data_IF_934454892707
#
_entry.id   IF_934454892707
#
_cell.length_a   1.000
_cell.length_b   1.000
_cell.length_c   1.000
_cell.angle_alpha   90.00
_cell.angle_beta   90.00
_cell.angle_gamma   90.00
#
_symmetry.space_group_name_H-M   'P 1'
#
loop_
_entity.id
_entity.type
_entity.pdbx_description
1 polymer ?
#
# COMPACT_ATOMS: atom_id res chain seq x y z
N UNK A 1 -19.99 -12.73 -26.85
CA UNK A 1 -18.72 -11.92 -26.31
C UNK A 1 -19.70 -11.17 -24.61
N UNK A 2 -19.85 -11.63 -23.67
CA UNK A 2 -20.13 -11.30 -22.81
C UNK A 2 -19.14 -9.59 -22.51
N UNK A 3 -20.27 -8.96 -22.02
CA UNK A 3 -19.03 -7.90 -21.38
C UNK A 3 -19.26 -7.72 -20.02
N UNK A 4 -18.09 -7.72 -19.51
CA UNK A 4 -17.67 -7.62 -18.62
C UNK A 4 -17.90 -6.48 -17.86
N UNK A 5 -19.02 -6.16 -17.80
CA UNK A 5 -19.27 -4.01 -17.14
C UNK A 5 -18.41 -4.05 -15.44
N UNK A 6 -17.12 -3.96 -15.50
CA UNK A 6 -16.49 -3.84 -13.93
C UNK A 6 -17.18 -2.63 -13.77
N UNK A 7 -17.42 -2.81 -12.44
CA UNK A 7 -18.13 -2.18 -11.68
C UNK A 7 -17.36 -0.74 -11.23
N UNK A 8 -17.64 0.63 -11.35
CA UNK A 8 -16.89 1.41 -10.09
C UNK A 8 -16.10 1.02 -9.12
N UNK A 9 -16.27 -0.01 -8.28
CA UNK A 9 -15.31 -0.11 -6.92
C UNK A 9 -14.06 -1.46 -7.77
N UNK A 10 -14.26 -2.56 -8.68
CA UNK A 10 -13.97 -3.10 -9.70
C UNK A 10 -12.64 -2.53 -9.83
N UNK A 11 -12.95 -1.58 -10.93
CA UNK A 11 -11.90 -0.55 -11.35
C UNK A 11 -11.08 0.18 -10.71
N UNK A 12 -11.32 0.39 -9.51
CA UNK A 12 -10.76 0.95 -8.42
C UNK A 12 -9.33 -0.25 -7.72
N UNK A 13 -10.35 -1.27 -6.95
CA UNK A 13 -9.29 -2.27 -7.02
C UNK A 13 -8.47 -2.67 -8.19
N UNK A 14 -8.81 -2.98 -8.99
CA UNK A 14 -7.87 -3.59 -10.13
C UNK A 14 -6.73 -2.10 -10.04
N UNK A 15 -6.61 -1.02 -10.33
CA UNK A 15 -5.80 0.13 -9.76
C UNK A 15 -5.12 -0.27 -9.19
N UNK A 16 -5.79 -0.45 -7.75
CA UNK A 16 -4.87 -0.12 -6.21
C UNK A 16 -3.76 -1.93 -6.48
N UNK A 17 -4.22 -2.98 -6.92
CA UNK A 17 -3.62 -4.13 -7.37
C UNK A 17 -2.35 -3.82 -8.57
N UNK A 18 -2.76 -3.01 -9.73
CA UNK A 18 -1.25 -2.36 -10.30
C UNK A 18 -0.06 -1.57 -9.95
N UNK A 19 -1.23 -0.96 -9.21
CA UNK A 19 -0.61 0.71 -8.03
C UNK A 19 0.63 -0.26 -7.25
N UNK A 20 -0.03 -1.23 -6.27
CA UNK A 20 0.31 -1.70 -5.22
C UNK A 20 1.79 -2.55 -5.71
N UNK A 21 1.23 -3.08 -7.05
CA UNK A 21 3.01 -4.13 -7.78
C UNK A 21 3.89 -3.35 -8.14
N UNK A 22 3.37 -1.80 -8.81
CA UNK A 22 4.40 -1.19 -9.62
C UNK A 22 5.32 -0.54 -8.36
N UNK A 23 4.38 -0.19 -6.71
CA UNK A 23 4.89 0.14 -5.49
C UNK A 23 6.13 -0.73 -5.38
N UNK A 24 5.52 -2.11 -5.19
CA UNK A 24 6.46 -3.10 -4.43
C UNK A 24 7.62 -3.40 -5.45
N UNK A 25 7.76 -3.42 -6.59
CA UNK A 25 9.12 -3.25 -7.92
C UNK A 25 9.78 -2.06 -7.20
N UNK A 26 9.44 -0.96 -7.61
CA UNK A 26 10.16 0.47 -7.10
C UNK A 26 10.56 -0.29 -5.71
N UNK A 27 10.18 0.22 -4.82
CA UNK A 27 11.12 -0.10 -3.36
C UNK A 27 11.94 -1.32 -3.55
N UNK A 28 11.91 -2.56 -4.57
CA UNK A 28 13.10 -3.64 -4.51
C UNK A 28 14.11 -2.67 -5.36
N UNK A 29 14.15 -1.77 -6.29
CA UNK A 29 15.12 -0.79 -6.81
C UNK A 29 15.68 -0.16 -6.17
N UNK A 30 14.94 0.69 -5.33
CA UNK A 30 15.32 1.67 -4.07
C UNK A 30 16.49 1.32 -3.06
N UNK A 31 15.43 0.23 -2.55
CA UNK A 31 16.38 -0.87 -1.53
C UNK A 31 17.95 -1.17 -1.73
N UNK A 32 17.80 -1.27 -2.92
CA UNK A 32 19.71 -1.46 -3.40
C UNK A 32 20.71 -0.06 -3.77
N UNK A 33 19.93 0.94 -4.08
CA UNK A 33 20.81 2.08 -4.43
C UNK A 33 19.73 3.63 -4.23
N UNK A 34 18.82 3.22 -3.62
CA UNK A 34 17.87 4.62 -3.52
C UNK A 34 18.57 5.48 -3.16
N UNK A 35 18.45 7.11 -2.71
CA UNK A 35 18.88 7.96 -1.98
C UNK A 35 18.04 8.00 -0.69
N UNK A 36 18.08 7.82 0.66
CA UNK A 36 16.81 7.63 1.84
C UNK A 36 15.45 8.12 1.91
N UNK A 37 15.22 9.68 0.96
CA UNK A 37 14.32 10.11 1.01
C UNK A 37 12.98 9.73 -0.19
N UNK A 38 14.03 9.21 -1.03
CA UNK A 38 12.94 8.34 -2.03
C UNK A 38 12.40 7.06 -1.79
N UNK A 39 13.44 6.28 -0.63
CA UNK A 39 12.86 5.02 -0.05
C UNK A 39 11.75 5.85 0.59
N UNK A 40 12.18 6.15 1.88
CA UNK A 40 10.74 6.28 2.54
C UNK A 40 9.18 6.95 2.04
N UNK A 41 9.49 7.89 0.76
CA UNK A 41 8.39 8.16 0.16
C UNK A 41 8.00 7.30 -0.48
N UNK A 42 8.54 5.64 -1.50
CA UNK A 42 7.99 5.07 -1.46
C UNK A 42 7.54 3.85 -0.68
N UNK A 43 7.88 3.56 0.01
CA UNK A 43 7.65 2.67 1.41
C UNK A 43 6.54 3.41 2.19
N UNK A 44 6.60 4.52 2.23
CA UNK A 44 4.91 5.24 3.05
C UNK A 44 3.95 4.92 1.75
N UNK A 45 3.87 5.35 0.63
CA UNK A 45 3.30 5.09 -0.39
C UNK A 45 2.18 3.53 -0.61
N UNK A 46 3.78 2.92 -0.57
CA UNK A 46 3.35 1.24 -0.79
C UNK A 46 2.68 0.78 0.68
N UNK A 47 2.96 1.05 1.65
CA UNK A 47 1.99 0.85 2.62
C UNK A 47 0.60 1.56 3.02
N UNK A 48 0.49 2.59 2.65
CA UNK A 48 -0.98 3.23 2.43
C UNK A 48 -1.63 2.25 1.28
N UNK A 49 -1.38 2.12 -0.18
CA UNK A 49 -1.97 1.65 -1.02
C UNK A 49 -2.50 0.18 -0.25
N UNK A 50 -1.59 -0.39 0.34
CA UNK A 50 -1.36 -2.00 0.82
C UNK A 50 -2.46 -1.65 1.88
N UNK A 51 -2.80 -0.73 2.76
CA UNK A 51 -3.99 -0.75 3.65
C UNK A 51 -5.33 -0.24 2.90
N UNK A 52 -5.57 0.48 1.63
CA UNK A 52 -6.54 0.73 0.93
C UNK A 52 -6.86 -0.68 0.00
N UNK A 53 -5.89 -1.33 -0.37
CA UNK A 53 -6.21 -3.29 -0.67
C UNK A 53 -7.19 -3.70 -0.01
N UNK A 54 -6.69 -3.82 1.41
CA UNK A 54 -7.29 -4.82 2.29
C UNK A 54 -8.02 -4.38 2.67
N UNK A 55 -8.79 -3.10 2.20
CA UNK A 55 -9.89 -2.64 2.83
C UNK A 55 -10.78 -2.97 2.19
N UNK A 56 -10.65 -3.23 0.81
CA UNK A 56 -11.57 -3.72 -0.43
C UNK A 56 -11.72 -5.01 -0.69
N UNK A 57 -11.20 -5.68 0.63
CA UNK A 57 -10.98 -7.46 0.48
C UNK A 57 -11.73 -7.99 1.21
N UNK A 58 -12.58 -8.56 0.55
CA UNK A 58 -14.19 -9.32 0.95
C UNK A 58 -13.49 -10.72 1.63
N UNK A 59 -13.28 -11.13 3.02
CA UNK A 59 -12.99 -12.03 3.75
C UNK A 59 -14.23 -12.81 3.18
N UNK A 60 -13.99 -14.28 2.89
CA UNK A 60 -14.70 -15.72 3.02
C UNK A 60 -15.18 -16.38 4.42
N UNK A 61 -14.52 -15.95 5.28
CA UNK A 61 -14.83 -16.20 6.67
C UNK A 61 -14.33 -15.25 7.94
N UNK A 62 -14.79 -15.89 8.89
CA UNK A 62 -14.27 -14.97 10.38
C UNK A 62 -12.36 -14.53 10.40
N UNK A 63 -12.18 -16.02 9.95
CA UNK A 63 -10.48 -16.34 10.02
C UNK A 63 -9.57 -15.17 9.01
N UNK A 64 -10.15 -15.57 8.15
CA UNK A 64 -9.87 -14.48 6.59
C UNK A 64 -9.88 -13.21 7.08
N UNK A 65 -11.11 -12.48 7.80
CA UNK A 65 -11.78 -11.32 7.89
C UNK A 65 -10.12 -10.87 9.34
N UNK A 66 -10.00 -11.54 10.36
CA UNK A 66 -8.78 -11.38 11.35
C UNK A 66 -7.49 -10.83 10.48
N UNK A 67 -7.11 -12.00 9.87
CA UNK A 67 -5.96 -11.85 9.35
C UNK A 67 -5.67 -10.75 8.20
N UNK A 68 -6.83 -10.67 7.10
CA UNK A 68 -6.61 -9.30 6.56
C UNK A 68 -6.91 -7.60 7.41
N UNK A 69 -7.73 -7.75 8.32
CA UNK A 69 -7.18 -6.42 9.83
C UNK A 69 -6.01 -6.74 10.18
N UNK A 70 -5.32 -7.85 10.42
CA UNK A 70 -4.28 -7.99 11.68
C UNK A 70 -3.00 -7.15 10.33
N UNK A 71 -3.31 -7.96 8.81
CA UNK A 71 -2.02 -7.09 7.86
C UNK A 71 -2.40 -5.72 7.45
N UNK A 72 -4.13 -5.37 7.92
CA UNK A 72 -4.09 -3.64 7.62
C UNK A 72 -3.59 -3.01 8.80
N UNK A 73 -3.87 -3.16 9.78
CA UNK A 73 -3.22 -3.07 11.06
C UNK A 73 -1.51 -2.46 10.79
N UNK A 74 -0.75 -3.69 10.04
CA UNK A 74 0.61 -3.86 10.32
C UNK A 74 0.87 -2.72 9.07
N UNK A 75 0.39 -2.41 7.90
CA UNK A 75 0.72 -1.71 7.06
C UNK A 75 0.10 -0.54 7.81
N UNK A 76 -0.97 0.12 7.98
CA UNK A 76 -1.46 1.14 8.98
C UNK A 76 0.01 2.19 9.94
N UNK A 77 0.45 0.67 10.98
CA UNK A 77 1.45 1.23 11.42
C UNK A 77 2.85 1.67 10.73
N UNK A 78 3.45 0.75 9.34
CA UNK A 78 4.27 1.29 8.81
C UNK A 78 4.55 2.71 8.17
N UNK A 79 3.17 2.98 7.01
CA UNK A 79 2.44 4.16 7.24
C UNK A 79 3.10 5.56 7.83
N UNK A 80 1.97 5.59 9.31
CA UNK A 80 3.05 6.34 10.11
C UNK A 80 3.87 6.33 10.09
N UNK A 81 4.81 5.43 10.59
CA UNK A 81 5.84 5.67 10.89
C UNK A 81 6.68 6.38 9.48
N UNK A 82 6.77 5.86 8.49
CA UNK A 82 7.52 6.17 7.53
C UNK A 82 7.11 8.01 7.43
N UNK A 83 5.50 8.48 7.51
CA UNK A 83 5.38 9.63 7.63
C UNK A 83 5.75 10.44 8.56
N UNK A 84 6.71 9.54 9.98
CA UNK A 84 6.55 10.36 11.18
C UNK A 84 8.32 10.88 10.84
N UNK A 85 9.06 9.65 10.11
CA UNK A 85 10.46 9.93 9.70
C UNK A 85 10.50 10.96 8.42
N UNK A 86 9.50 11.26 7.57
CA UNK A 86 9.40 11.98 6.70
C UNK A 86 9.25 13.29 7.01
N UNK A 87 8.65 13.87 7.99
CA UNK A 87 8.32 14.86 8.54
C UNK A 87 9.47 15.35 9.64
N UNK A 88 10.22 14.33 10.37
CA UNK A 88 11.52 14.71 11.08
C UNK A 88 12.52 15.40 9.57
N UNK A 89 12.53 14.83 8.59
CA UNK A 89 13.54 15.14 7.72
C UNK A 89 13.13 17.02 6.91
N UNK A 90 11.96 16.79 7.13
CA UNK A 90 11.59 18.30 6.92
C UNK A 90 11.82 19.33 7.62
N UNK A 91 11.56 19.14 8.85
CA UNK A 91 11.62 20.09 10.26
C UNK A 91 13.07 20.18 10.61
N UNK A 92 14.17 19.23 10.20
CA UNK A 92 15.54 19.77 10.15
C UNK A 92 16.47 20.11 9.32
N UNK A 93 15.32 20.70 7.74
CA UNK A 93 16.07 21.54 7.08
C UNK A 93 15.76 22.81 6.95
#
# INVERSE_FOLDING_TARGET
>A
MTTMTTTPMGRYRDHLIDETNRLQRERAELAVTGPMLARLCCDLRYHQAMTDLLALTEAWDDDAQVRINGRRLMHQFFADHYQHELEQLEGAA
#
